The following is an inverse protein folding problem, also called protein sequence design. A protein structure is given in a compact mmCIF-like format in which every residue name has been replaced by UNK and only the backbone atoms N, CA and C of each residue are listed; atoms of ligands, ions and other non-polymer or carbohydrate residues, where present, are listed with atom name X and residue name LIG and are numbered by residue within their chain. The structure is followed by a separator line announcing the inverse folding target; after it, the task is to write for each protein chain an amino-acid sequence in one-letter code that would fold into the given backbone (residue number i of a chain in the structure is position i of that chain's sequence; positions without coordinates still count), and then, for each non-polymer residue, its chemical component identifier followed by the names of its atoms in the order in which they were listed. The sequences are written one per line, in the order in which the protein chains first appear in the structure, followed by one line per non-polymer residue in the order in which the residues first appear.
data_IF_047848565294
#
_entry.id   IF_047848565294
#
_cell.length_a   1.000
_cell.length_b   1.000
_cell.length_c   1.000
_cell.angle_alpha   90.00
_cell.angle_beta   90.00
_cell.angle_gamma   90.00
#
_symmetry.space_group_name_H-M   'P 1'
#
loop_
_entity.id
_entity.type
_entity.pdbx_description
1 polymer ?
#
# COMPACT_ATOMS: atom_id res chain seq x y z
N UNK A 1 9.03 -4.75 -26.84
CA UNK A 1 9.88 -6.48 -25.93
C UNK A 1 11.48 -5.54 -25.76
N UNK A 2 11.17 -5.13 -24.76
CA UNK A 2 12.66 -5.13 -23.53
C UNK A 2 12.55 -6.61 -22.58
N UNK A 3 13.70 -6.83 -23.23
CA UNK A 3 13.88 -8.45 -22.13
C UNK A 3 14.99 -7.41 -20.73
N UNK A 4 14.58 -7.69 -19.65
CA UNK A 4 14.48 -7.07 -18.54
C UNK A 4 15.79 -7.79 -18.31
N UNK A 5 16.91 -8.14 -17.75
CA UNK A 5 18.07 -8.47 -17.20
C UNK A 5 18.06 -8.46 -15.79
N UNK A 6 17.72 -9.68 -15.10
CA UNK A 6 18.29 -10.35 -13.47
C UNK A 6 19.29 -10.21 -13.12
N UNK A 7 20.08 -9.29 -11.55
CA UNK A 7 20.61 -9.59 -11.15
C UNK A 7 20.86 -11.11 -10.55
N UNK A 8 21.19 -12.00 -10.88
CA UNK A 8 20.77 -13.75 -10.30
C UNK A 8 22.31 -13.44 -9.20
N UNK A 9 21.34 -14.26 -7.86
CA UNK A 9 22.41 -14.48 -6.55
C UNK A 9 23.76 -15.33 -6.76
N UNK A 10 24.49 -15.03 -5.91
CA UNK A 10 25.33 -16.29 -5.89
C UNK A 10 24.82 -17.76 -5.91
N UNK A 11 24.49 -18.76 -6.68
CA UNK A 11 24.69 -19.80 -6.77
C UNK A 11 25.20 -20.68 -5.94
N UNK A 12 24.96 -21.86 -5.05
CA UNK A 12 25.40 -22.78 -4.94
C UNK A 12 25.27 -24.22 -5.76
N UNK A 13 25.83 -25.04 -5.95
CA UNK A 13 25.73 -25.54 -6.79
C UNK A 13 24.73 -26.53 -7.19
N UNK A 14 23.55 -26.71 -7.77
CA UNK A 14 22.70 -27.72 -7.54
C UNK A 14 21.47 -26.56 -7.68
N UNK A 15 21.59 -25.46 -7.40
CA UNK A 15 20.14 -24.33 -7.09
C UNK A 15 20.31 -23.48 -8.63
N UNK A 16 18.83 -23.53 -8.58
CA UNK A 16 17.90 -22.68 -9.36
C UNK A 16 17.19 -21.34 -8.45
N UNK A 17 17.00 -20.33 -8.86
CA UNK A 17 16.76 -19.26 -8.08
C UNK A 17 16.05 -18.50 -9.26
N UNK A 18 14.73 -18.45 -9.32
CA UNK A 18 13.80 -17.39 -10.38
C UNK A 18 12.95 -16.43 -9.34
N UNK A 19 13.35 -14.82 -10.17
CA UNK A 19 12.30 -14.49 -9.13
C UNK A 19 11.59 -13.16 -10.11
N UNK A 20 10.54 -12.93 -9.35
CA UNK A 20 9.35 -12.03 -10.51
C UNK A 20 8.86 -10.87 -9.53
N UNK A 21 8.89 -10.01 -10.68
CA UNK A 21 8.46 -8.29 -10.41
C UNK A 21 6.76 -8.43 -10.68
N UNK A 22 6.15 -7.81 -10.30
CA UNK A 22 4.68 -6.88 -10.75
C UNK A 22 4.67 -6.04 -10.59
N UNK A 23 4.91 -5.06 -11.14
CA UNK A 23 4.60 -3.30 -11.01
C UNK A 23 3.36 -3.15 -10.07
N UNK A 24 3.35 -2.01 -9.55
CA UNK A 24 2.68 -1.08 -8.86
C UNK A 24 1.17 -1.25 -9.61
N UNK A 25 0.79 -0.62 -10.98
CA UNK A 25 0.10 -0.20 -11.50
C UNK A 25 -0.65 -2.22 -12.35
N UNK A 26 0.00 -2.76 -11.79
CA UNK A 26 -0.70 -4.21 -12.27
C UNK A 26 -1.03 -5.47 -11.08
N UNK A 27 0.08 -4.83 -9.90
CA UNK A 27 0.28 -5.65 -8.84
C UNK A 27 -1.42 -5.90 -8.44
N UNK A 28 -2.16 -6.82 -8.10
CA UNK A 28 -3.75 -7.82 -7.18
C UNK A 28 -3.46 -8.52 -6.39
N UNK A 29 -4.47 -8.84 -5.91
CA UNK A 29 -4.23 -9.78 -4.66
C UNK A 29 -4.32 -11.10 -5.32
N UNK A 30 -4.07 -11.52 -6.30
CA UNK A 30 -3.87 -12.87 -7.16
C UNK A 30 -2.57 -13.58 -7.20
N UNK A 31 -1.17 -12.35 -6.48
CA UNK A 31 0.06 -12.44 -6.52
C UNK A 31 0.52 -13.40 -7.77
N UNK A 32 -0.35 -13.14 -9.19
CA UNK A 32 0.02 -13.50 -10.50
C UNK A 32 1.56 -13.06 -11.13
N UNK A 33 2.33 -13.86 -11.02
CA UNK A 33 3.99 -13.79 -11.29
C UNK A 33 3.83 -14.55 -12.61
N UNK A 34 5.10 -14.64 -13.35
CA UNK A 34 4.65 -15.51 -14.86
C UNK A 34 5.71 -16.39 -14.04
N UNK A 35 6.86 -16.27 -13.87
CA UNK A 35 7.75 -17.23 -13.78
C UNK A 35 8.07 -17.88 -12.71
N UNK A 36 7.51 -17.42 -11.39
CA UNK A 36 7.47 -17.73 -10.14
C UNK A 36 6.04 -18.34 -9.75
N UNK A 37 5.96 -19.54 -8.86
CA UNK A 37 4.47 -20.07 -8.77
C UNK A 37 3.87 -19.39 -7.97
N UNK A 38 2.76 -19.29 -7.82
CA UNK A 38 1.71 -18.77 -6.84
C UNK A 38 1.74 -19.44 -5.31
N UNK A 39 0.94 -18.53 -4.40
CA UNK A 39 1.13 -19.12 -3.01
C UNK A 39 0.28 -19.92 -3.51
N UNK A 40 0.49 -21.27 -2.24
CA UNK A 40 -0.47 -22.11 -2.08
C UNK A 40 -0.62 -22.93 -0.85
N UNK A 41 -1.66 -23.59 -0.65
CA UNK A 41 -1.94 -23.82 0.80
C UNK A 41 -1.68 -25.22 1.47
N UNK A 42 -1.43 -25.74 2.25
CA UNK A 42 -0.97 -26.98 2.49
C UNK A 42 0.37 -27.33 2.64
N UNK A 43 1.15 -26.51 2.10
CA UNK A 43 2.84 -26.94 1.92
C UNK A 43 3.29 -27.06 3.77
N UNK A 44 4.53 -27.60 3.57
CA UNK A 44 5.38 -27.77 4.57
C UNK A 44 5.39 -26.67 6.26
N UNK A 45 5.27 -25.56 5.12
CA UNK A 45 5.15 -24.87 6.13
C UNK A 45 4.20 -24.02 6.99
N UNK A 46 3.04 -24.32 6.41
CA UNK A 46 1.74 -24.28 6.80
C UNK A 46 1.67 -25.13 8.46
N UNK A 47 2.24 -25.76 8.84
CA UNK A 47 2.42 -26.83 10.01
C UNK A 47 3.61 -26.59 10.78
N UNK A 48 4.47 -25.53 10.15
CA UNK A 48 5.89 -25.27 10.76
C UNK A 48 6.01 -24.24 12.28
N UNK A 49 6.93 -24.17 12.91
CA UNK A 49 7.06 -23.31 13.92
C UNK A 49 8.01 -21.99 12.98
N UNK A 50 7.70 -20.93 13.33
CA UNK A 50 8.18 -19.82 12.54
C UNK A 50 8.90 -18.88 14.02
N UNK A 51 10.05 -18.81 14.45
CA UNK A 51 10.42 -17.84 15.40
C UNK A 51 11.31 -16.81 14.79
N UNK A 52 11.59 -16.09 15.50
CA UNK A 52 12.61 -14.47 15.82
C UNK A 52 13.95 -15.32 16.29
N UNK A 53 14.83 -15.37 15.48
CA UNK A 53 16.41 -15.81 16.29
C UNK A 53 17.05 -14.48 16.40
N UNK A 54 17.30 -13.29 15.83
CA UNK A 54 17.60 -12.01 16.02
C UNK A 54 16.35 -10.94 15.18
N UNK A 55 16.82 -9.48 15.34
CA UNK A 55 16.13 -8.66 15.04
C UNK A 55 14.60 -8.55 16.17
N UNK A 56 13.99 -7.21 15.50
CA UNK A 56 12.78 -7.15 16.41
C UNK A 56 11.69 -6.89 15.57
N UNK A 57 10.39 -7.46 15.54
CA UNK A 57 9.08 -7.32 14.65
C UNK A 57 8.59 -6.03 14.79
N UNK A 58 7.98 -5.41 14.09
CA UNK A 58 7.30 -3.91 14.49
C UNK A 58 5.86 -4.20 14.67
N UNK A 59 5.68 -3.45 15.64
CA UNK A 59 4.09 -3.29 16.15
C UNK A 59 3.22 -3.08 15.70
N UNK A 60 3.57 -2.30 14.37
CA UNK A 60 2.53 -2.21 13.10
C UNK A 60 2.22 -3.99 12.21
N UNK A 61 3.21 -4.62 12.15
CA UNK A 61 2.95 -5.51 11.44
C UNK A 61 2.25 -6.91 11.73
N UNK A 62 1.98 -7.59 10.85
CA UNK A 62 1.72 -8.98 10.96
C UNK A 62 2.11 -9.61 12.50
N UNK A 63 1.56 -10.88 12.80
CA UNK A 63 2.35 -11.65 13.35
C UNK A 63 2.85 -12.78 12.74
N UNK A 64 4.12 -13.35 12.96
CA UNK A 64 4.75 -14.54 12.41
C UNK A 64 3.48 -15.89 11.88
N UNK A 65 2.48 -15.80 12.10
CA UNK A 65 1.87 -16.92 11.51
C UNK A 65 1.18 -16.00 9.69
N UNK A 66 1.26 -15.01 9.91
CA UNK A 66 1.46 -14.34 8.37
C UNK A 66 2.47 -14.80 7.47
N UNK A 67 3.53 -15.52 7.71
CA UNK A 67 4.52 -16.04 6.70
C UNK A 67 4.09 -17.41 6.42
N UNK A 68 2.70 -17.80 6.90
CA UNK A 68 2.39 -19.13 6.49
C UNK A 68 1.64 -20.16 6.56
N UNK A 69 0.49 -18.99 6.93
CA UNK A 69 -1.26 -18.59 7.18
C UNK A 69 -1.88 -19.03 5.66
N UNK A 70 -1.43 -18.96 4.90
CA UNK A 70 -2.31 -18.97 3.34
C UNK A 70 -2.97 -17.76 3.03
N UNK A 71 -2.95 -16.98 3.60
CA UNK A 71 -3.73 -15.74 3.10
C UNK A 71 -2.37 -14.36 2.62
N UNK A 72 -3.27 -14.00 1.90
CA UNK A 72 -2.47 -12.62 0.92
C UNK A 72 -2.83 -11.38 1.14
N UNK A 73 -2.11 -10.18 1.46
CA UNK A 73 -2.37 -9.28 1.42
C UNK A 73 -3.29 -8.96 0.25
N UNK A 74 -4.03 -8.05 0.23
CA UNK A 74 -5.17 -7.52 -0.94
C UNK A 74 -4.60 -6.10 -1.55
N UNK A 75 -3.92 -5.18 -0.81
CA UNK A 75 -3.58 -4.07 -1.44
C UNK A 75 -1.68 -3.46 -0.85
N UNK A 76 -1.39 -2.67 -1.10
CA UNK A 76 0.33 -2.49 -1.65
C UNK A 76 0.73 -2.12 0.05
N UNK A 77 0.13 -1.51 0.79
CA UNK A 77 0.80 -0.98 1.80
C UNK A 77 -0.57 -1.43 3.24
N UNK A 78 -0.73 -2.81 3.63
CA UNK A 78 -1.39 -3.42 4.52
C UNK A 78 -0.41 -4.45 5.58
N UNK A 79 0.34 -3.39 6.51
CA UNK A 79 0.61 -3.85 7.46
C UNK A 79 -0.17 -5.11 8.48
N UNK A 80 -1.22 -5.33 8.68
CA UNK A 80 -1.28 -6.37 9.23
C UNK A 80 -1.52 -7.67 8.69
N UNK A 81 -1.76 -7.67 7.79
CA UNK A 81 -1.22 -8.74 6.49
C UNK A 81 -0.05 -9.35 6.19
N UNK A 82 1.23 -8.10 6.45
CA UNK A 82 2.32 -8.45 6.68
C UNK A 82 3.36 -8.80 7.51
N UNK A 83 4.38 -9.47 7.69
CA UNK A 83 5.49 -9.61 8.34
C UNK A 83 6.33 -8.47 8.48
N UNK A 84 6.84 -7.58 9.30
CA UNK A 84 8.24 -6.77 8.69
C UNK A 84 8.95 -6.65 9.95
N UNK A 85 10.40 -6.66 10.32
CA UNK A 85 11.28 -6.15 11.38
C UNK A 85 11.00 -4.18 11.06
N UNK A 86 11.26 -4.14 12.59
CA UNK A 86 11.20 -2.62 13.33
C UNK A 86 11.68 -1.91 12.32
N UNK A 87 11.13 -0.43 12.06
CA UNK A 87 11.80 0.53 11.49
C UNK A 87 13.03 1.16 12.14
N UNK A 88 13.72 1.28 11.68
CA UNK A 88 15.66 1.89 12.11
C UNK A 88 16.46 0.48 11.97
N UNK A 89 15.93 -0.88 12.02
CA UNK A 89 16.58 -1.87 11.87
C UNK A 89 17.28 -2.27 10.67
N UNK A 90 18.29 -3.35 10.34
CA UNK A 90 19.18 -3.76 9.47
C UNK A 90 18.23 -5.26 9.27
N UNK A 91 17.32 -5.75 9.46
CA UNK A 91 16.67 -6.81 9.38
C UNK A 91 16.32 -7.03 10.35
N UNK A 92 17.09 -8.88 10.06
CA UNK A 92 16.93 -9.81 11.54
C UNK A 92 17.21 -11.15 10.93
N UNK A 93 17.05 -12.39 11.48
CA UNK A 93 16.88 -14.10 11.53
C UNK A 93 15.40 -14.38 11.95
N UNK A 94 15.00 -15.24 10.71
CA UNK A 94 13.84 -15.80 10.90
C UNK A 94 14.04 -17.60 11.04
N UNK A 95 13.63 -17.94 11.93
CA UNK A 95 14.10 -19.65 12.24
C UNK A 95 12.61 -19.92 11.81
N UNK A 96 12.32 -20.94 10.82
CA UNK A 96 11.55 -22.14 10.53
C UNK A 96 11.96 -23.53 10.86
N UNK A 97 11.01 -23.92 11.90
CA UNK A 97 11.02 -25.49 12.27
C UNK A 97 10.05 -26.10 12.17
N UNK A 98 10.49 -27.19 10.83
CA UNK A 98 9.40 -27.97 10.20
C UNK A 98 9.02 -29.35 10.97
N UNK A 99 9.41 -28.84 12.11
CA UNK A 99 8.63 -30.37 13.22
C UNK A 99 9.42 -31.58 12.88
N UNK A 100 10.04 -31.59 11.55
CA UNK A 100 10.66 -32.95 11.15
C UNK A 100 11.77 -33.07 10.17
N UNK A 101 12.73 -33.36 9.81
CA UNK A 101 13.27 -33.60 8.25
C UNK A 101 12.17 -34.35 7.41
N UNK A 102 12.52 -33.68 5.81
CA UNK A 102 11.72 -33.45 4.74
C UNK A 102 12.46 -33.30 3.92
N UNK A 103 12.41 -33.77 1.98
CA UNK A 103 12.80 -33.27 1.05
C UNK A 103 12.51 -32.81 0.33
N UNK A 104 12.82 -31.23 1.07
CA UNK A 104 12.52 -29.90 0.48
C UNK A 104 12.77 -30.07 -1.33
N UNK A 105 11.93 -29.62 -2.39
CA UNK A 105 12.02 -29.19 -3.36
C UNK A 105 11.88 -27.90 -3.79
N UNK A 106 11.45 -26.91 -3.30
CA UNK A 106 11.44 -25.45 -3.32
C UNK A 106 10.93 -24.41 -1.93
N UNK A 107 11.69 -23.68 -1.99
CA UNK A 107 11.05 -22.88 -1.06
C UNK A 107 10.88 -21.46 -2.16
N UNK A 108 9.49 -20.63 -1.51
CA UNK A 108 9.28 -19.63 -2.35
C UNK A 108 8.87 -18.42 -1.37
N UNK A 109 8.83 -16.75 -1.26
CA UNK A 109 8.54 -16.31 -0.72
C UNK A 109 7.89 -14.70 -1.53
N UNK A 110 7.27 -14.30 -0.61
CA UNK A 110 6.03 -13.29 -1.30
C UNK A 110 6.20 -11.85 -0.39
N UNK A 111 6.17 -10.91 -1.08
CA UNK A 111 6.10 -9.44 -0.67
C UNK A 111 4.78 -8.41 -1.25
N UNK A 112 4.48 -7.64 -0.96
CA UNK A 112 4.09 -6.54 -1.57
C UNK A 112 4.08 -5.33 -0.70
N UNK A 113 4.72 -3.93 -1.32
CA UNK A 113 4.67 -3.06 -1.03
C UNK A 113 4.56 -1.67 -1.87
N UNK A 114 4.01 -0.43 -1.80
CA UNK A 114 4.05 0.36 -2.98
C UNK A 114 5.66 0.69 -3.09
N UNK A 115 6.49 0.72 -2.45
CA UNK A 115 7.77 1.48 -2.53
C UNK A 115 8.86 0.60 -2.19
N UNK A 116 9.72 0.69 -2.08
CA UNK A 116 11.36 0.44 -1.21
C UNK A 116 11.15 -0.70 -0.39
N UNK A 117 9.90 -1.40 -0.12
CA UNK A 117 9.77 -2.10 1.29
C UNK A 117 9.22 -3.44 0.13
N UNK A 118 9.01 -3.40 -0.65
CA UNK A 118 8.67 -4.40 -1.56
C UNK A 118 9.74 -5.43 -1.97
N UNK A 119 10.89 -4.93 -2.20
CA UNK A 119 11.93 -5.97 -2.32
C UNK A 119 12.20 -6.95 -0.81
N UNK A 120 13.01 -8.39 -1.69
CA UNK A 120 13.54 -9.30 -1.22
C UNK A 120 14.97 -9.01 -0.46
N UNK A 121 15.54 -8.88 0.26
CA UNK A 121 17.08 -9.12 0.39
C UNK A 121 17.18 -10.05 1.51
N UNK A 122 17.79 -11.44 1.01
CA UNK A 122 17.76 -12.57 2.18
C UNK A 122 18.92 -13.04 1.85
N UNK A 123 19.53 -14.31 2.89
CA UNK A 123 20.04 -15.69 2.71
C UNK A 123 19.67 -16.33 3.08
N UNK A 124 19.12 -17.45 2.63
CA UNK A 124 18.59 -18.90 3.02
C UNK A 124 19.47 -20.09 3.90
N UNK A 125 19.56 -20.38 4.48
CA UNK A 125 20.13 -21.48 4.93
C UNK A 125 19.19 -22.79 5.59
N UNK A 126 19.86 -23.95 5.30
CA UNK A 126 18.96 -25.45 5.44
C UNK A 126 19.62 -26.17 6.53
N UNK A 127 19.35 -26.95 7.55
CA UNK A 127 20.29 -27.85 8.53
C UNK A 127 19.00 -28.92 8.79
N UNK A 128 19.89 -30.28 8.94
CA UNK A 128 18.90 -31.19 9.40
C UNK A 128 19.36 -30.76 11.01
N UNK A 129 19.44 -30.63 11.60
CA UNK A 129 19.90 -30.31 13.05
C UNK A 129 20.91 -31.05 13.39
N UNK A 130 21.45 -32.17 12.80
CA UNK A 130 22.18 -33.42 13.57
C UNK A 130 23.63 -33.58 13.15
N UNK A 131 24.24 -32.05 12.85
CA UNK A 131 25.55 -31.71 12.08
C UNK A 131 26.44 -31.29 13.74
N UNK A 132 27.61 -31.88 13.98
CA UNK A 132 28.11 -31.50 14.95
C UNK A 132 28.46 -30.21 15.77
N UNK A 133 28.34 -28.87 16.56
CA UNK A 133 27.83 -28.00 17.00
C UNK A 133 27.14 -27.39 16.00
N UNK A 134 25.64 -28.05 15.99
CA UNK A 134 24.59 -27.14 15.39
C UNK A 134 23.99 -26.57 16.72
N UNK A 135 24.28 -25.44 15.99
CA UNK A 135 23.26 -24.17 17.20
C UNK A 135 21.82 -23.90 16.21
N UNK A 136 20.84 -24.21 16.96
CA UNK A 136 19.46 -23.76 16.14
C UNK A 136 19.27 -22.25 16.03
N UNK A 137 19.81 -21.19 17.08
CA UNK A 137 19.69 -20.14 17.16
C UNK A 137 20.76 -19.09 17.22
N UNK A 138 21.33 -19.68 15.97
CA UNK A 138 22.59 -18.61 15.58
C UNK A 138 22.24 -17.23 15.84
N UNK A 139 22.72 -16.32 17.18
CA UNK A 139 22.29 -14.90 17.01
C UNK A 139 23.16 -14.06 16.73
N UNK A 140 23.13 -13.06 16.01
CA UNK A 140 24.00 -11.59 16.05
C UNK A 140 25.15 -11.76 14.88
N UNK A 141 26.23 -11.69 15.34
CA UNK A 141 27.18 -11.66 13.98
C UNK A 141 27.80 -13.66 13.82
N UNK A 142 26.86 -14.32 14.34
CA UNK A 142 27.46 -15.83 14.02
C UNK A 142 27.29 -15.96 13.07
N UNK A 143 28.06 -16.78 12.10
CA UNK A 143 28.13 -17.09 10.66
C UNK A 143 27.07 -18.74 10.93
N UNK A 144 25.94 -18.57 10.47
CA UNK A 144 25.44 -19.78 10.55
C UNK A 144 26.36 -21.19 10.03
N UNK A 145 27.18 -20.55 8.98
CA UNK A 145 27.76 -21.70 8.30
C UNK A 145 28.77 -22.01 9.38
N UNK A 146 28.97 -21.93 10.44
CA UNK A 146 30.19 -22.07 11.78
C UNK A 146 29.55 -23.41 12.90
N UNK A 147 27.94 -23.20 12.81
CA UNK A 147 27.51 -23.94 13.52
C UNK A 147 26.38 -25.01 13.32
N UNK A 148 26.58 -25.68 11.92
CA UNK A 148 25.75 -26.38 11.64
C UNK A 148 24.68 -25.91 10.72
N UNK A 149 24.90 -25.17 9.93
CA UNK A 149 23.92 -25.02 9.21
C UNK A 149 24.69 -25.17 7.28
N UNK A 150 24.03 -25.18 6.49
CA UNK A 150 24.39 -25.31 5.15
C UNK A 150 23.74 -24.07 4.44
N UNK A 151 24.74 -23.42 3.43
CA UNK A 151 24.10 -21.88 2.99
C UNK A 151 23.50 -22.85 1.69
N UNK A 152 22.29 -22.38 1.39
CA UNK A 152 20.82 -22.56 -0.08
C UNK A 152 21.18 -21.80 -0.75
N UNK A 153 20.79 -20.54 -0.64
CA UNK A 153 20.90 -19.41 -1.88
C UNK A 153 20.91 -17.64 -1.03
N UNK A 154 21.80 -16.95 -1.99
CA UNK A 154 21.17 -15.46 -1.25
C UNK A 154 20.39 -14.87 -2.26
N UNK A 155 19.79 -13.78 -1.90
CA UNK A 155 18.44 -13.52 -2.69
C UNK A 155 18.46 -11.83 -2.85
N UNK A 156 18.26 -10.79 -3.87
CA UNK A 156 18.35 -9.89 -4.01
C UNK A 156 17.33 -9.20 -4.92
N UNK A 157 15.85 -8.57 -4.66
CA UNK A 157 15.16 -8.62 -5.74
C UNK A 157 15.31 -6.65 -5.94
N UNK A 158 15.76 -6.31 -5.40
CA UNK A 158 15.83 -5.03 -5.68
C UNK A 158 16.18 -4.62 -7.03
N UNK A 159 15.93 -3.54 -7.84
CA UNK A 159 16.04 -3.08 -9.31
C UNK A 159 17.12 -2.17 -9.18
N UNK A 160 18.04 -2.29 -10.61
CA UNK A 160 19.18 -1.35 -10.78
C UNK A 160 18.75 -0.11 -10.40
N UNK A 161 17.08 0.12 -10.68
CA UNK A 161 17.04 1.98 -10.41
C UNK A 161 15.40 2.26 -9.88
N UNK A 162 15.24 2.71 -9.35
CA UNK A 162 13.99 3.07 -8.69
C UNK A 162 13.62 2.81 -7.50
N UNK A 163 12.51 2.81 -6.73
CA UNK A 163 12.18 2.14 -5.16
C UNK A 163 11.85 0.69 -5.42
N UNK A 164 11.73 -0.44 -7.01
CA UNK A 164 11.39 -1.20 -6.64
C UNK A 164 10.11 -1.80 -6.19
N UNK A 165 8.74 -0.90 -6.08
CA UNK A 165 7.40 -1.04 -5.12
C UNK A 165 6.57 -2.11 -6.36
N UNK A 166 5.97 -2.80 -5.87
CA UNK A 166 4.72 -3.81 -6.21
C UNK A 166 5.20 -5.26 -5.55
N UNK A 167 4.33 -6.43 -6.22
CA UNK A 167 4.68 -7.77 -5.86
C UNK A 167 6.30 -8.45 -6.33
N UNK A 168 6.90 -8.72 -5.24
CA UNK A 168 8.21 -9.66 -5.46
C UNK A 168 7.67 -10.96 -4.92
N UNK A 169 8.18 -11.88 -6.42
CA UNK A 169 8.23 -13.24 -6.05
C UNK A 169 9.28 -13.99 -6.28
N UNK A 170 9.93 -15.11 -5.43
CA UNK A 170 11.22 -15.49 -5.50
C UNK A 170 10.65 -17.14 -5.05
N UNK A 171 11.46 -17.57 -6.32
CA UNK A 171 11.54 -19.67 -6.19
C UNK A 171 12.68 -20.32 -6.15
N UNK A 172 13.07 -20.75 -4.98
CA UNK A 172 14.30 -21.69 -4.78
C UNK A 172 14.10 -23.27 -4.97
N UNK A 173 14.57 -23.70 -6.48
CA UNK A 173 14.58 -24.58 -6.39
C UNK A 173 15.78 -25.66 -6.58
N UNK A 174 15.76 -26.65 -6.33
CA UNK A 174 16.80 -27.64 -6.87
C UNK A 174 16.57 -27.99 -7.97
N UNK A 175 17.79 -28.10 -8.71
CA UNK A 175 18.09 -28.02 -10.26
C UNK A 175 17.97 -29.54 -10.83
N UNK A 176 18.18 -30.67 -9.76
CA UNK A 176 17.44 -32.09 -9.71
C UNK A 176 16.26 -32.21 -9.29
N UNK A 177 15.34 -31.46 -9.06
CA UNK A 177 14.29 -31.31 -8.29
C UNK A 177 14.53 -31.48 -6.66
N UNK A 178 15.53 -31.88 -6.07
CA UNK A 178 15.52 -31.92 -4.62
C UNK A 178 16.35 -30.16 -4.15
N UNK A 179 15.93 -29.61 -3.15
CA UNK A 179 16.77 -28.55 -2.84
C UNK A 179 17.66 -29.24 -1.71
N UNK A 180 17.36 -29.81 -0.95
CA UNK A 180 17.75 -30.83 -0.12
C UNK A 180 17.24 -31.60 1.36
N UNK A 181 17.62 -32.33 2.12
CA UNK A 181 16.53 -32.85 3.24
C UNK A 181 17.16 -31.95 4.64
N UNK A 182 16.30 -30.79 5.07
CA UNK A 182 16.33 -30.27 6.22
C UNK A 182 15.06 -30.15 6.53
N UNK A 183 15.27 -30.14 8.59
CA UNK A 183 14.16 -29.74 9.36
C UNK A 183 14.24 -28.43 9.25
N UNK A 184 15.06 -27.80 9.98
CA UNK A 184 15.20 -25.88 9.91
C UNK A 184 15.95 -25.38 8.71
N UNK A 185 15.15 -24.23 8.64
CA UNK A 185 15.48 -23.32 7.55
C UNK A 185 15.78 -22.14 8.60
N UNK A 186 16.87 -21.42 8.20
CA UNK A 186 17.08 -19.81 8.25
C UNK A 186 16.84 -18.59 7.23
N UNK A 187 16.87 -18.08 7.84
CA UNK A 187 16.06 -16.56 6.83
C UNK A 187 17.21 -15.90 7.47
N UNK A 188 18.24 -15.28 6.80
CA UNK A 188 19.14 -14.20 7.20
C UNK A 188 18.64 -12.96 6.63
N UNK A 189 17.78 -12.15 7.22
CA UNK A 189 17.39 -10.91 6.08
C UNK A 189 18.09 -9.48 6.46
N UNK A 190 17.93 -8.86 5.12
CA UNK A 190 18.73 -7.49 5.46
C UNK A 190 16.93 -6.53 5.13
N UNK A 191 17.76 -5.04 5.74
CA UNK A 191 17.04 -4.10 4.75
C UNK A 191 17.20 -3.96 3.41
N UNK A 192 16.00 -3.43 2.68
CA UNK A 192 16.35 -3.19 1.30
C UNK A 192 16.92 -1.93 0.73
N UNK A 193 16.91 -0.73 1.96
CA UNK A 193 17.31 0.65 2.05
C UNK A 193 17.43 1.60 3.22
N UNK A 194 18.64 2.42 3.05
CA UNK A 194 18.54 3.15 4.29
C UNK A 194 18.44 4.37 4.43
N UNK A 195 17.64 5.09 3.35
CA UNK A 195 17.37 6.58 3.31
C UNK A 195 16.86 6.80 3.85
N UNK A 196 15.73 6.38 4.85
CA UNK A 196 15.03 6.35 5.97
C UNK A 196 15.07 5.16 6.50
N UNK A 197 13.90 5.36 7.99
CA UNK A 197 14.09 4.25 9.19
C UNK A 197 13.02 3.04 8.35
N UNK A 198 12.36 3.54 7.46
CA UNK A 198 11.31 2.22 7.15
C UNK A 198 11.94 1.31 5.36
N UNK A 199 12.80 0.56 5.90
CA UNK A 199 13.94 0.25 4.71
C UNK A 199 13.54 -1.62 5.11
N UNK A 200 12.70 -2.09 5.91
CA UNK A 200 12.45 -3.70 5.73
C UNK A 200 11.28 -3.99 5.20
N UNK A 201 11.45 -4.88 4.51
CA UNK A 201 10.59 -5.75 3.48
C UNK A 201 9.35 -5.65 4.04
N UNK A 202 8.29 -6.29 3.70
CA UNK A 202 6.90 -6.72 3.89
C UNK A 202 6.62 -7.76 3.59
N UNK A 203 6.67 -8.86 4.58
CA UNK A 203 6.46 -10.35 3.95
C UNK A 203 5.38 -10.73 3.82
N UNK A 204 5.00 -11.34 2.69
CA UNK A 204 3.33 -11.42 2.45
C UNK A 204 3.16 -13.06 2.74
N UNK A 205 4.04 -14.16 2.39
CA UNK A 205 3.76 -15.92 2.72
C UNK A 205 5.18 -15.74 2.39
N UNK A 206 5.39 -17.42 3.11
CA UNK A 206 6.66 -18.21 2.62
C UNK A 206 6.17 -19.66 2.25
N UNK A 207 5.90 -20.65 1.32
CA UNK A 207 5.89 -21.80 1.20
C UNK A 207 7.45 -22.92 1.06
N UNK A 208 7.07 -23.73 1.72
CA UNK A 208 8.24 -24.39 1.81
C UNK A 208 7.49 -26.12 1.03
N UNK A 209 8.07 -26.42 0.12
CA UNK A 209 7.36 -27.42 -0.76
C UNK A 209 8.39 -28.80 -1.03
N UNK A 210 7.54 -30.04 -0.21
CA UNK A 210 8.12 -31.03 -0.59
C UNK A 210 7.57 -32.08 -1.72
N UNK A 211 7.92 -32.92 -2.15
CA UNK A 211 6.91 -34.25 -2.85
C UNK A 211 5.05 -34.38 -2.60
N UNK A 212 5.02 -34.25 -1.08
CA UNK A 212 3.50 -34.09 -0.74
C UNK A 212 2.85 -32.78 -1.13
N UNK A 213 3.59 -32.19 -1.42
CA UNK A 213 3.03 -30.76 -1.65
C UNK A 213 2.68 -30.68 -3.39
N UNK A 214 3.48 -31.51 -3.90
CA UNK A 214 2.76 -31.13 -5.56
C UNK A 214 1.54 -31.29 -5.93
N UNK A 215 0.78 -31.29 -4.89
CA UNK A 215 -0.87 -31.28 -5.35
C UNK A 215 -1.54 -29.82 -4.81
N UNK A 216 -0.38 -29.29 -3.81
CA UNK A 216 -0.98 -28.25 -3.55
C UNK A 216 -2.10 -27.06 -4.39
N UNK A 217 -3.20 -27.07 -3.92
CA UNK A 217 -4.33 -25.93 -4.50
C UNK A 217 -2.73 -24.48 -4.37
N UNK A 218 -3.28 -23.53 -5.18
CA UNK A 218 -2.93 -22.16 -5.11
C UNK A 218 -4.01 -21.08 -4.84
N UNK A 219 -3.20 -20.76 -3.25
CA UNK A 219 -3.96 -19.65 -2.87
C UNK A 219 -5.44 -19.00 -3.97
N UNK A 220 -6.56 -19.18 -3.45
CA UNK A 220 -7.50 -19.15 -4.43
C UNK A 220 -7.59 -17.77 -4.66
N UNK A 221 -7.26 -16.70 -5.43
CA UNK A 221 -7.77 -15.20 -5.65
C UNK A 221 -8.81 -15.00 -5.65
N UNK A 222 -8.79 -13.63 -4.23
CA UNK A 222 -10.34 -13.26 -4.14
C UNK A 222 -10.40 -12.65 -5.97
N UNK A 223 -11.76 -13.00 -6.32
CA UNK A 223 -12.42 -12.73 -7.94
C UNK A 223 -12.37 -11.08 -7.97
N UNK A 224 -11.85 -10.73 -9.22
CA UNK A 224 -11.67 -9.45 -9.02
C UNK A 224 -12.69 -8.37 -9.58
N UNK A 225 -12.91 -7.48 -8.86
CA UNK A 225 -14.36 -6.79 -9.05
C UNK A 225 -13.98 -5.09 -9.02
N UNK A 226 -13.51 -5.13 -10.17
CA UNK A 226 -12.98 -4.03 -10.55
C UNK A 226 -14.43 -3.64 -11.84
N UNK A 227 -14.29 -2.44 -11.38
CA UNK A 227 -14.95 -1.36 -12.70
C UNK A 227 -14.56 -0.45 -13.13
N UNK A 228 -14.43 0.39 -14.36
CA UNK A 228 -13.64 1.50 -14.92
C UNK A 228 -14.79 2.07 -15.46
N UNK A 229 -14.76 3.36 -15.28
CA UNK A 229 -15.53 4.53 -15.32
C UNK A 229 -15.32 5.68 -16.73
N UNK A 230 -15.01 5.69 -17.45
CA UNK A 230 -14.62 7.14 -18.50
C UNK A 230 -15.78 8.03 -18.02
N UNK A 231 -15.12 9.16 -18.04
CA UNK A 231 -15.66 10.70 -17.49
C UNK A 231 -14.91 11.60 -18.95
N UNK A 232 -15.99 12.49 -19.01
CA UNK A 232 -16.03 13.44 -20.03
C UNK A 232 -15.01 13.05 -21.58
N UNK A 233 -15.73 12.49 -21.93
CA UNK A 233 -15.58 11.95 -22.98
C UNK A 233 -14.53 10.91 -23.48
N UNK A 234 -14.01 10.38 -22.54
CA UNK A 234 -12.91 9.35 -22.27
C UNK A 234 -11.29 10.37 -21.58
N UNK A 235 -11.53 11.77 -21.10
CA UNK A 235 -10.13 12.59 -20.64
C UNK A 235 -9.64 11.89 -19.38
N UNK A 236 -10.65 11.27 -18.63
CA UNK A 236 -10.52 10.61 -17.62
C UNK A 236 -11.38 9.12 -17.24
N UNK A 237 -10.57 8.53 -16.52
CA UNK A 237 -10.43 6.81 -16.20
C UNK A 237 -10.17 6.75 -14.92
N UNK A 238 -11.35 6.44 -14.24
CA UNK A 238 -11.77 6.06 -12.75
C UNK A 238 -12.14 4.44 -12.49
N UNK A 239 -10.77 4.05 -12.20
CA UNK A 239 -11.06 2.40 -11.53
C UNK A 239 -11.60 2.21 -10.03
N UNK A 240 -12.73 1.81 -10.12
CA UNK A 240 -13.42 1.35 -8.69
C UNK A 240 -12.76 -0.04 -8.33
N UNK A 241 -12.30 -0.59 -7.24
CA UNK A 241 -11.96 -1.82 -6.88
C UNK A 241 -13.00 -2.23 -5.66
N UNK A 242 -13.54 -3.27 -5.45
CA UNK A 242 -14.30 -3.46 -4.59
C UNK A 242 -13.75 -4.93 -4.18
N UNK A 243 -12.92 -5.62 -5.11
CA UNK A 243 -12.30 -7.22 -4.38
C UNK A 243 -12.18 -7.40 -2.66
N UNK A 244 -11.50 -6.66 -2.25
CA UNK A 244 -11.61 -7.10 -0.62
C UNK A 244 -13.47 -6.29 0.24
N UNK A 245 -14.30 -5.88 -0.68
CA UNK A 245 -15.33 -5.34 0.14
C UNK A 245 -16.63 -5.89 -1.16
N UNK A 246 -16.93 -7.32 -1.13
CA UNK A 246 -17.52 -8.04 -2.64
C UNK A 246 -18.92 -7.29 -2.58
N UNK A 247 -19.10 -6.90 -1.30
CA UNK A 247 -20.58 -6.98 -0.61
C UNK A 247 -21.29 -5.05 -1.23
N UNK A 248 -20.35 -4.34 -1.69
CA UNK A 248 -20.31 -3.15 -1.91
C UNK A 248 -20.16 -3.21 -3.57
N UNK A 249 -20.24 -4.07 -4.40
CA UNK A 249 -19.76 -3.89 -5.61
C UNK A 249 -21.13 -3.25 -6.42
N UNK A 250 -22.41 -3.74 -5.75
CA UNK A 250 -23.46 -3.05 -6.34
C UNK A 250 -23.67 -1.53 -5.95
N UNK A 251 -23.73 -1.36 -4.91
CA UNK A 251 -23.70 0.37 -4.12
C UNK A 251 -22.75 0.92 -5.08
N UNK A 252 -21.51 0.64 -5.04
CA UNK A 252 -19.84 1.26 -5.76
C UNK A 252 -20.83 1.16 -7.22
N UNK A 253 -21.36 0.20 -8.33
CA UNK A 253 -21.64 0.51 -9.34
C UNK A 253 -22.93 1.48 -9.73
N UNK A 254 -24.19 1.30 -8.51
CA UNK A 254 -25.04 2.00 -8.48
C UNK A 254 -25.52 3.21 -8.48
N UNK A 255 -24.45 3.58 -7.13
CA UNK A 255 -24.30 4.86 -6.37
C UNK A 255 -23.46 5.74 -6.73
N UNK A 256 -21.94 4.60 -6.61
CA UNK A 256 -20.70 5.77 -6.17
C UNK A 256 -20.66 6.19 -8.17
N UNK A 257 -19.79 5.22 -9.12
CA UNK A 257 -19.94 5.25 -10.11
C UNK A 257 -20.38 6.53 -10.75
N UNK A 258 -21.81 6.66 -11.06
CA UNK A 258 -22.39 8.09 -11.65
C UNK A 258 -21.61 9.26 -10.88
N UNK A 259 -21.71 9.37 -9.53
CA UNK A 259 -20.79 10.59 -8.80
C UNK A 259 -19.75 10.55 -9.34
N UNK A 260 -18.69 9.65 -9.74
CA UNK A 260 -17.54 9.83 -9.70
C UNK A 260 -16.95 10.16 -11.28
N UNK A 261 -18.04 9.96 -12.04
CA UNK A 261 -18.10 10.17 -13.54
C UNK A 261 -18.60 11.63 -13.78
N UNK A 262 -19.89 12.09 -12.81
CA UNK A 262 -20.11 13.14 -12.80
C UNK A 262 -19.34 14.26 -12.06
N UNK A 263 -18.47 14.14 -11.27
CA UNK A 263 -18.15 15.14 -10.70
C UNK A 263 -16.56 15.39 -10.65
N UNK A 264 -15.87 14.26 -10.28
CA UNK A 264 -14.41 14.33 -10.80
C UNK A 264 -14.09 15.45 -11.75
N UNK A 265 -14.46 15.40 -13.42
CA UNK A 265 -14.56 16.45 -14.13
C UNK A 265 -14.70 17.53 -13.58
N UNK A 266 -15.94 17.82 -12.78
CA UNK A 266 -16.06 19.12 -12.20
C UNK A 266 -15.31 19.67 -11.26
N UNK A 267 -14.71 18.76 -10.40
CA UNK A 267 -13.73 19.04 -9.14
C UNK A 267 -12.65 19.33 -9.95
N UNK A 268 -11.94 18.50 -11.15
CA UNK A 268 -10.57 19.07 -11.61
C UNK A 268 -11.14 20.35 -12.67
N UNK A 269 -11.90 21.28 -12.90
CA UNK A 269 -12.39 22.13 -13.34
C UNK A 269 -12.24 23.07 -12.63
N UNK A 270 -13.21 23.18 -11.37
CA UNK A 270 -12.95 24.34 -10.01
C UNK A 270 -11.66 24.54 -9.92
N UNK A 271 -10.45 23.49 -9.57
CA UNK A 271 -9.19 23.91 -9.33
C UNK A 271 -8.18 23.67 -10.52
N UNK A 272 -8.81 24.15 -11.59
CA UNK A 272 -7.98 24.17 -12.70
C UNK A 272 -6.70 25.91 -12.44
N UNK A 273 -5.62 24.81 -12.87
CA UNK A 273 -3.99 26.38 -12.35
C UNK A 273 -3.43 26.23 -13.59
N UNK A 274 -3.00 27.15 -13.67
CA UNK A 274 -1.54 27.56 -15.28
C UNK A 274 -0.96 26.09 -15.02
N UNK A 275 -0.52 25.73 -16.27
CA UNK A 275 -0.20 24.16 -16.76
C UNK A 275 0.22 23.32 -15.71
N UNK A 276 -1.29 22.72 -15.00
CA UNK A 276 -1.17 22.19 -13.88
C UNK A 276 -2.30 20.83 -14.98
N UNK A 277 -2.35 19.41 -14.96
CA UNK A 277 -3.07 19.10 -15.56
C UNK A 277 -3.66 17.69 -14.39
N UNK A 278 -5.08 17.34 -14.19
CA UNK A 278 -5.41 16.55 -13.51
C UNK A 278 -4.92 14.97 -13.63
N UNK A 279 -4.91 14.56 -12.38
CA UNK A 279 -4.38 12.90 -13.24
C UNK A 279 -5.56 11.97 -14.16
N UNK A 280 -5.24 11.47 -15.44
CA UNK A 280 -6.25 10.99 -16.25
C UNK A 280 -6.93 9.90 -15.47
N UNK A 281 -5.78 9.15 -14.91
CA UNK A 281 -6.01 7.82 -14.14
C UNK A 281 -6.39 8.06 -12.67
N UNK A 282 -7.45 7.60 -12.02
CA UNK A 282 -7.74 7.20 -10.53
C UNK A 282 -8.35 5.87 -10.49
N UNK A 283 -7.65 5.44 -9.06
CA UNK A 283 -7.87 4.14 -8.55
C UNK A 283 -8.82 4.50 -7.18
N UNK A 284 -10.10 3.82 -7.12
CA UNK A 284 -10.50 4.27 -5.69
C UNK A 284 -10.58 2.45 -5.19
N UNK A 285 -9.93 1.88 -4.12
CA UNK A 285 -10.01 0.72 -3.83
C UNK A 285 -11.18 0.84 -2.56
N UNK A 286 -11.76 -0.20 -1.83
CA UNK A 286 -12.38 -0.33 -1.03
C UNK A 286 -11.19 -1.67 -0.21
N UNK A 287 -10.64 -1.03 1.00
CA UNK A 287 -9.97 -2.05 1.90
C UNK A 287 -10.35 -2.43 2.99
N UNK A 288 -10.47 -3.98 2.80
CA UNK A 288 -11.25 -4.46 4.25
C UNK A 288 -10.40 -4.38 5.53
N UNK A 289 -9.04 -4.02 5.22
CA UNK A 289 -7.87 -3.67 6.75
C UNK A 289 -7.89 -2.14 7.21
N UNK A 290 -8.08 -1.35 6.10
CA UNK A 290 -7.79 0.40 6.25
C UNK A 290 -9.31 0.83 7.70
N UNK A 291 -8.46 1.65 8.43
CA UNK A 291 -8.84 2.29 9.50
C UNK A 291 -9.45 3.98 8.95
N UNK A 292 -9.94 4.22 9.72
CA UNK A 292 -10.70 5.56 9.54
C UNK A 292 -12.17 5.11 8.03
N UNK A 293 -12.31 6.60 7.78
CA UNK A 293 -12.97 6.83 6.53
C UNK A 293 -12.30 6.53 5.10
N UNK A 294 -11.93 7.53 4.20
CA UNK A 294 -11.12 7.16 3.39
C UNK A 294 -9.45 7.86 3.93
N UNK A 295 -9.03 7.84 2.28
CA UNK A 295 -7.29 8.55 2.38
C UNK A 295 -6.84 8.61 0.89
N UNK A 296 -6.41 9.53 0.89
CA UNK A 296 -5.56 9.81 -0.69
C UNK A 296 -4.14 9.94 -0.38
N UNK A 297 -3.64 9.16 -1.39
CA UNK A 297 -2.28 9.31 -1.69
C UNK A 297 -1.88 9.56 -3.74
N UNK A 298 -1.25 10.30 -3.91
CA UNK A 298 -1.11 10.58 -5.19
C UNK A 298 -2.59 10.67 -6.18
N UNK A 299 -3.01 9.47 -6.70
CA UNK A 299 -4.28 9.39 -7.65
C UNK A 299 -4.25 8.37 -7.24
N UNK A 300 -4.65 8.16 -5.76
CA UNK A 300 -5.22 6.81 -5.28
C UNK A 300 -5.85 6.84 -4.34
N UNK A 301 -6.89 6.45 -4.16
CA UNK A 301 -8.02 6.63 -3.00
C UNK A 301 -8.48 4.85 -2.52
N UNK A 302 -8.15 5.21 -0.91
CA UNK A 302 -8.49 4.13 -0.25
C UNK A 302 -9.66 4.00 0.61
N UNK A 303 -10.55 3.39 0.48
CA UNK A 303 -12.36 3.79 1.13
C UNK A 303 -12.06 2.41 2.68
N UNK A 304 -12.04 2.67 3.98
CA UNK A 304 -12.52 2.15 4.58
C UNK A 304 -13.76 1.08 4.53
N UNK A 305 -13.77 -0.01 3.97
CA UNK A 305 -15.41 -1.15 3.76
C UNK A 305 -15.82 -1.35 5.16
N UNK A 306 -15.27 -1.23 6.22
CA UNK A 306 -16.02 -0.98 7.59
C UNK A 306 -16.71 -0.16 7.65
N UNK A 307 -16.61 1.24 7.58
CA UNK A 307 -16.90 2.76 7.63
C UNK A 307 -18.03 2.90 6.66
N UNK A 308 -17.88 2.55 5.13
CA UNK A 308 -18.98 2.71 4.59
C UNK A 308 -19.71 1.42 4.71
N UNK A 309 -20.03 0.47 4.89
CA UNK A 309 -20.95 -0.69 4.86
C UNK A 309 -22.24 0.47 5.94
N UNK A 310 -21.93 1.20 7.08
CA UNK A 310 -22.38 2.02 8.01
C UNK A 310 -22.60 3.59 7.41
N UNK A 311 -22.47 3.68 6.15
CA UNK A 311 -23.02 5.20 5.58
C UNK A 311 -23.18 5.00 4.77
N UNK A 312 -23.53 4.05 3.81
CA UNK A 312 -24.12 3.48 2.12
C UNK A 312 -25.04 4.76 2.11
N UNK A 313 -25.87 5.31 3.05
CA UNK A 313 -27.12 6.00 2.84
C UNK A 313 -26.67 7.09 3.34
N UNK A 314 -25.65 7.77 4.00
CA UNK A 314 -25.27 9.08 4.33
C UNK A 314 -23.30 9.15 4.02
N UNK A 315 -23.06 9.59 4.31
CA UNK A 315 -21.35 10.60 3.78
C UNK A 315 -20.62 9.67 3.10
N UNK A 316 -21.23 8.47 2.38
CA UNK A 316 -20.41 7.37 2.08
C UNK A 316 -19.48 8.18 0.48
N UNK A 317 -20.93 8.82 -0.41
CA UNK A 317 -20.72 9.14 -1.61
C UNK A 317 -19.64 11.11 -1.59
N UNK A 318 -20.46 11.43 -0.58
CA UNK A 318 -19.29 12.87 0.06
C UNK A 318 -17.84 12.78 0.19
N UNK A 319 -17.67 11.67 1.06
CA UNK A 319 -16.84 11.41 1.72
C UNK A 319 -15.50 11.27 0.33
N UNK A 320 -15.84 10.13 -0.92
CA UNK A 320 -15.20 9.96 -1.77
C UNK A 320 -15.00 11.09 -2.97
N UNK A 321 -16.06 12.32 -2.80
CA UNK A 321 -16.29 13.26 -3.36
C UNK A 321 -15.18 14.17 -2.77
N UNK A 322 -14.73 14.50 -1.52
CA UNK A 322 -13.68 14.79 -0.84
C UNK A 322 -12.35 14.49 -1.08
N UNK A 323 -11.98 12.97 -0.80
CA UNK A 323 -11.24 12.75 -1.30
C UNK A 323 -10.71 12.80 -2.96
N UNK A 324 -11.74 12.87 -4.18
CA UNK A 324 -11.35 13.46 -5.09
C UNK A 324 -10.90 14.43 -5.46
N UNK A 325 -10.95 15.57 -4.17
CA UNK A 325 -10.26 17.40 -4.28
C UNK A 325 -8.94 16.80 -4.26
N UNK A 326 -8.47 15.94 -3.02
CA UNK A 326 -7.08 15.71 -2.68
C UNK A 326 -6.28 14.94 -4.37
N UNK A 327 -6.68 14.06 -4.86
CA UNK A 327 -6.24 13.99 -5.71
C UNK A 327 -5.97 14.83 -6.92
N UNK A 328 -7.26 15.80 -7.07
CA UNK A 328 -6.97 16.80 -7.59
C UNK A 328 -5.70 18.05 -7.33
N UNK A 329 -5.72 18.27 -5.85
CA UNK A 329 -5.14 19.23 -5.57
C UNK A 329 -3.35 19.28 -5.31
N UNK A 330 -2.98 18.01 -5.52
CA UNK A 330 -1.13 17.41 -5.69
C UNK A 330 -0.20 18.31 -5.80
N UNK A 331 -0.85 19.21 -4.29
CA UNK A 331 0.54 19.82 -4.03
C UNK A 331 1.39 19.67 -3.45
N UNK A 332 1.63 18.24 -3.03
CA UNK A 332 3.05 17.98 -3.09
C UNK A 332 3.89 18.13 -2.01
N UNK A 333 5.32 17.91 -1.64
CA UNK A 333 6.23 18.48 -1.29
C UNK A 333 6.41 19.60 -1.76
N UNK A 334 5.93 21.03 -1.74
CA UNK A 334 5.21 22.01 -2.35
C UNK A 334 7.42 22.08 -3.40
N UNK A 335 7.16 22.20 -4.42
CA UNK A 335 8.30 22.67 -5.62
C UNK A 335 9.33 23.76 -4.53
N UNK A 336 10.23 24.01 -3.66
CA UNK A 336 10.76 24.89 -2.70
C UNK A 336 10.14 25.84 -2.42
N UNK A 337 8.45 25.85 -1.60
CA UNK A 337 7.81 26.58 -1.56
C UNK A 337 7.08 25.92 -0.15
N UNK A 338 6.66 26.85 0.96
CA UNK A 338 5.61 27.13 2.02
C UNK A 338 4.81 25.86 1.71
N UNK A 339 4.94 24.71 2.93
CA UNK A 339 3.69 23.94 3.06
C UNK A 339 2.46 24.18 2.82
N UNK A 340 1.15 23.90 2.19
CA UNK A 340 0.15 24.63 2.15
C UNK A 340 -1.00 24.19 3.68
N UNK A 341 -1.02 25.42 4.78
CA UNK A 341 -2.04 25.12 5.44
C UNK A 341 -2.88 24.10 5.47
N UNK A 342 -2.62 23.34 6.44
CA UNK A 342 -3.67 21.85 6.82
C UNK A 342 -5.01 22.27 6.51
N UNK A 343 -5.60 23.13 7.38
CA UNK A 343 -7.08 24.25 6.68
C UNK A 343 -7.49 24.29 5.97
N UNK A 344 -6.51 24.84 5.25
CA UNK A 344 -7.38 25.20 4.15
C UNK A 344 -6.95 24.02 2.94
N UNK A 345 -6.36 23.01 3.05
CA UNK A 345 -6.50 21.98 1.98
C UNK A 345 -7.82 20.98 2.31
N UNK A 346 -8.02 20.74 3.14
CA UNK A 346 -8.70 20.42 4.15
C UNK A 346 -10.41 21.25 3.53
N UNK A 347 -10.19 22.30 4.25
CA UNK A 347 -11.28 23.11 4.25
C UNK A 347 -12.10 23.42 2.78
N UNK A 348 -11.01 22.91 1.37
CA UNK A 348 -11.21 23.69 0.12
C UNK A 348 -11.78 21.83 -0.19
N UNK A 349 -11.72 20.88 0.32
CA UNK A 349 -12.06 19.90 -0.11
C UNK A 349 -13.62 19.77 0.67
N UNK A 350 -13.83 20.23 1.77
CA UNK A 350 -15.22 20.10 2.32
C UNK A 350 -16.09 21.39 1.76
N UNK A 351 -15.25 22.53 1.36
CA UNK A 351 -16.32 23.32 0.48
C UNK A 351 -16.82 23.17 -0.60
N UNK A 352 -15.95 21.91 -1.92
CA UNK A 352 -16.61 21.21 -2.62
C UNK A 352 -17.56 20.50 -2.48
N UNK A 353 -17.56 19.68 -1.71
CA UNK A 353 -18.36 18.68 -0.76
C UNK A 353 -19.84 18.95 -0.45
N UNK A 354 -19.81 19.80 0.52
CA UNK A 354 -21.05 20.00 1.28
C UNK A 354 -21.41 21.39 0.41
N UNK A 355 -20.98 22.18 0.00
CA UNK A 355 -21.67 23.56 -1.14
C UNK A 355 -21.70 23.61 -2.24
N UNK A 356 -20.86 22.24 -2.91
CA UNK A 356 -21.24 22.44 -4.20
C UNK A 356 -21.91 20.62 -4.60
N UNK A 357 -21.59 19.82 -4.05
CA UNK A 357 -21.87 18.08 -4.27
C UNK A 357 -23.08 17.79 -3.69
N UNK A 358 -23.12 18.29 -2.50
CA UNK A 358 -24.43 17.99 -1.55
C UNK A 358 -24.80 18.98 -0.54
N UNK A 359 -25.46 20.19 -0.84
CA UNK A 359 -25.83 21.08 0.01
C UNK A 359 -27.33 21.01 0.61
N UNK A 360 -27.49 20.08 0.15
CA UNK A 360 -29.16 19.74 0.27
C UNK A 360 -29.24 19.09 2.30
N UNK A 361 -28.07 18.01 2.13
CA UNK A 361 -27.64 17.29 2.88
C UNK A 361 -27.79 18.01 4.35
N UNK A 362 -27.28 19.60 4.35
CA UNK A 362 -26.82 20.61 5.25
C UNK A 362 -25.31 19.69 6.14
N UNK A 363 -24.69 19.04 5.81
CA UNK A 363 -24.06 18.29 6.48
C UNK A 363 -22.53 19.55 6.87
N UNK A 364 -22.78 20.60 6.48
CA UNK A 364 -21.68 21.34 6.76
C UNK A 364 -22.19 22.76 7.92
N UNK A 365 -23.72 22.28 8.15
CA UNK A 365 -23.96 23.00 9.70
C UNK A 365 -23.10 22.81 10.70
N UNK A 366 -22.93 23.94 11.22
CA UNK A 366 -22.40 24.08 12.85
C UNK A 366 -23.37 23.88 13.73
N UNK A 367 -23.54 23.18 14.88
CA UNK A 367 -24.41 23.65 15.34
C UNK A 367 -24.77 24.47 16.76
N UNK A 368 -25.96 25.35 16.80
CA UNK A 368 -25.54 26.76 17.46
C UNK A 368 -24.38 26.63 18.73
N UNK A 369 -24.97 25.68 19.64
CA UNK A 369 -23.84 25.55 20.75
C UNK A 369 -22.37 25.48 20.46
N UNK A 370 -21.92 25.10 19.17
CA UNK A 370 -20.18 24.98 18.56
C UNK A 370 -20.04 26.00 17.93
N UNK A 371 -20.91 26.98 17.33
CA UNK A 371 -20.73 28.49 16.62
C UNK A 371 -19.97 29.24 16.87
N UNK A 372 -20.08 29.41 18.61
CA UNK A 372 -19.37 30.35 19.26
C UNK A 372 -17.83 29.92 19.44
N UNK A 373 -17.16 28.88 19.52
CA UNK A 373 -16.00 27.61 18.90
C UNK A 373 -15.36 28.10 18.01
N UNK A 374 -16.05 27.95 16.73
CA UNK A 374 -15.68 27.56 15.22
C UNK A 374 -14.66 29.19 14.94
N UNK A 375 -13.27 28.09 14.44
CA UNK A 375 -12.42 29.10 14.10
C UNK A 375 -12.49 28.80 12.39
N UNK A 376 -12.27 29.52 11.44
CA UNK A 376 -11.71 29.43 10.23
C UNK A 376 -10.88 28.44 10.02
N UNK A 377 -9.95 28.18 10.70
CA UNK A 377 -8.84 27.51 10.52
C UNK A 377 -8.89 25.87 11.26
N UNK A 378 -9.58 25.52 11.53
CA UNK A 378 -10.38 24.44 12.14
C UNK A 378 -10.73 22.90 11.28
N UNK A 379 -10.23 23.30 9.99
CA UNK A 379 -10.66 22.06 8.92
C UNK A 379 -11.97 21.68 9.05
N UNK A 380 -12.18 20.57 7.60
CA UNK A 380 -13.23 20.20 7.22
C UNK A 380 -14.65 21.27 6.79
N UNK A 381 -15.58 20.82 7.55
CA UNK A 381 -16.95 21.00 7.57
C UNK A 381 -17.23 22.66 8.18
N UNK A 382 -15.76 23.03 8.82
CA UNK A 382 -15.72 24.49 10.01
C UNK A 382 -15.10 25.50 8.95
N UNK A 383 -14.03 25.13 8.16
CA UNK A 383 -13.69 26.03 7.76
C UNK A 383 -13.68 26.15 6.17
N UNK A 384 -15.03 25.04 5.41
CA UNK A 384 -15.47 25.37 4.61
C UNK A 384 -16.85 25.83 4.36
N UNK A 385 -17.35 26.27 6.08
CA UNK A 385 -18.16 27.41 5.92
C UNK A 385 -17.89 28.89 5.91
N UNK A 386 -16.48 28.97 6.39
CA UNK A 386 -15.84 30.38 5.92
C UNK A 386 -15.26 30.55 5.07
N UNK A 387 -14.57 29.83 4.14
CA UNK A 387 -14.62 29.89 2.44
C UNK A 387 -15.59 29.77 1.84
N UNK A 388 -16.89 29.44 2.00
CA UNK A 388 -18.07 29.23 1.57
C UNK A 388 -18.70 30.73 1.76
N UNK A 389 -18.94 31.35 3.13
CA UNK A 389 -18.93 32.68 3.25
C UNK A 389 -18.18 33.99 2.16
N UNK A 390 -17.02 33.57 1.91
CA UNK A 390 -16.13 34.88 1.50
C UNK A 390 -16.61 34.35 -0.12
N UNK A 391 -16.48 33.07 -0.39
CA UNK A 391 -16.48 33.34 -1.59
C UNK A 391 -18.06 33.61 -1.93
N UNK A 392 -19.06 33.92 -1.40
CA UNK A 392 -20.41 34.36 -1.91
C UNK A 392 -20.56 36.07 -0.87
N UNK A 393 -19.54 36.50 -0.37
CA UNK A 393 -19.63 37.90 -0.07
C UNK A 393 -18.48 38.98 -0.69
N UNK A 394 -17.43 38.12 -0.76
CA UNK A 394 -16.03 39.14 -1.00
C UNK A 394 -15.85 38.44 -2.26
N UNK A 395 -15.59 37.46 -2.69
CA UNK A 395 -14.53 36.77 -3.80
C UNK A 395 -14.80 35.47 -4.48
N UNK A 396 -15.95 35.38 -5.40
CA UNK A 396 -16.52 34.19 -5.98
C UNK A 396 -15.63 33.33 -6.57
N UNK A 397 -14.17 34.32 -7.39
CA UNK A 397 -13.43 32.93 -7.76
C UNK A 397 -12.04 32.60 -6.83
N UNK A 398 -12.89 32.62 -5.29
CA UNK A 398 -11.61 32.48 -4.32
C UNK A 398 -10.73 31.34 -4.14
N UNK A 399 -11.52 30.15 -4.40
CA UNK A 399 -11.14 28.80 -4.46
C UNK A 399 -10.24 28.27 -5.46
N UNK A 400 -10.53 28.89 -6.74
CA UNK A 400 -10.18 28.68 -7.95
C UNK A 400 -8.45 29.48 -7.72
N UNK A 401 -8.27 30.36 -7.01
CA UNK A 401 -6.93 31.33 -7.13
C UNK A 401 -6.36 30.77 -5.94
N UNK A 402 -7.19 30.40 -4.93
CA UNK A 402 -6.06 29.78 -3.45
C UNK A 402 -5.27 29.03 -3.94
N UNK A 403 -6.34 27.81 -4.77
CA UNK A 403 -6.01 26.73 -5.27
C UNK A 403 -4.71 26.64 -5.86
N UNK A 404 -5.00 27.84 -7.02
CA UNK A 404 -3.65 27.75 -7.61
C UNK A 404 -2.09 28.21 -6.81
N UNK A 405 -2.77 29.42 -6.04
CA UNK A 405 -1.38 29.98 -4.87
C UNK A 405 -0.95 28.91 -4.35
N UNK A 406 -1.79 28.01 -3.85
CA UNK A 406 -1.29 26.27 -2.74
C UNK A 406 -0.37 25.40 -3.64
N UNK A 407 -1.23 25.13 -4.69
CA UNK A 407 -0.21 24.33 -5.92
C UNK A 407 1.13 24.91 -6.10
N UNK A 408 1.59 26.28 -6.43
CA UNK A 408 2.91 26.75 -6.84
C UNK A 408 3.45 27.60 -5.84
N UNK A 409 2.70 26.82 -3.98
CA UNK A 409 3.75 27.40 -3.37
C UNK A 409 4.29 28.75 -2.96
N UNK A 410 2.92 29.95 -3.42
CA UNK A 410 3.18 30.98 -3.76
C UNK A 410 2.14 31.66 -2.05
N UNK A 411 1.39 30.56 -1.77
CA UNK A 411 0.51 31.00 -0.53
C UNK A 411 0.92 31.77 0.56
N UNK A 412 0.49 33.13 0.80
CA UNK A 412 0.42 33.93 1.81
C UNK A 412 -0.33 34.84 2.59
N UNK A 413 -0.44 35.17 3.55
CA UNK A 413 -1.68 35.49 4.56
C UNK A 413 -2.20 36.79 3.73
N UNK A 414 -1.56 37.84 3.06
CA UNK A 414 -1.57 38.85 2.35
C UNK A 414 -2.56 38.42 1.24
N UNK A 415 -2.77 37.49 0.41
CA UNK A 415 -3.13 37.14 -0.78
C UNK A 415 -4.67 37.46 0.15
N UNK A 416 -5.31 36.99 1.28
CA UNK A 416 -6.68 37.35 1.33
C UNK A 416 -7.10 39.10 1.15
N UNK A 417 -5.76 39.77 2.15
CA UNK A 417 -6.43 40.89 1.16
C UNK A 417 -6.40 41.55 0.02
N UNK A 418 -5.46 41.12 -1.10
CA UNK A 418 -5.37 41.01 -1.88
C UNK A 418 -6.81 40.36 -2.90
N UNK A 419 -7.76 39.63 -2.95
CA UNK A 419 -8.71 38.92 -3.23
C UNK A 419 -10.02 39.51 -2.34
N UNK A 420 -10.32 39.51 -1.37
CA UNK A 420 -10.55 40.32 -0.76
C UNK A 420 -11.31 41.79 0.11
N UNK A 421 -9.93 42.11 -0.05
CA UNK A 421 -9.80 43.49 0.27
C UNK A 421 -9.88 43.35 2.56
N UNK A 422 -9.48 42.66 2.50
CA UNK A 422 -9.76 42.22 4.51
C UNK A 422 -8.63 41.47 4.50
N UNK A 423 -8.32 41.60 5.41
CA UNK A 423 -7.30 40.42 5.89
C UNK A 423 -7.74 39.52 6.50
N UNK A 424 -7.00 38.01 6.75
CA UNK A 424 -7.92 36.86 6.72
C UNK A 424 -8.33 36.94 8.23
N UNK A 425 -7.79 37.57 9.80
CA UNK A 425 -8.20 38.22 11.20
C UNK A 425 -9.40 39.29 10.54
#
# INVERSE_FOLDING_TARGET
LAALVVPVGILHAGVKITAGHVPNEEATAAFAFKDVPRPVHGDAATGAKFAIVDGRRDANGAELDALHDGKLPAGDDEPSANFFFSAGTDGGRLLVDLGTKIDITHVNTYSWHSGTRGPQVYTLYGSAGDAPGFDMRPAGPTDPRSCGWTLIAAVDTRPKEGGGGGQHGVSIAGVDGALGAYRYLLFAVSRTEAADSFGNTFWSEIDVLDAASKDAAPVSAPVARREVVEAADGAFRIAIDTTDAPDLSDWAQKELAPVVKEWYPKIAAMLASKDFKPPAAVAITFSGTMRGVAATGGSRVTCAARWYRSNLKGEAKGSVVHELVHVVQQYGRARGGARPPGWLVEGIADYIRWFKYEPETRGAEIPPGRAAQARYDASYRVSANFIDWVVRTHAPDLVKTMNAALREGRYREDLWKELTGRTLE
#
